data_IF_961698571360
#
_entry.id   IF_961698571360
#
_cell.length_a   1.000
_cell.length_b   1.000
_cell.length_c   1.000
_cell.angle_alpha   90.00
_cell.angle_beta   90.00
_cell.angle_gamma   90.00
#
_symmetry.space_group_name_H-M   'P 1'
#
loop_
_entity.id
_entity.type
_entity.pdbx_description
1 polymer ?
#
# COMPACT_ATOMS: atom_id res chain seq x y z
N UNK A 1 30.37 -9.57 4.67
CA UNK A 1 30.79 -10.16 5.84
C UNK A 1 29.98 -11.61 5.79
N UNK A 2 28.36 -11.64 5.61
CA UNK A 2 28.00 -12.95 5.56
C UNK A 2 27.90 -13.59 4.73
N UNK A 3 28.48 -13.38 3.61
CA UNK A 3 28.82 -14.10 2.66
C UNK A 3 29.49 -15.17 2.89
N UNK A 4 30.70 -14.33 3.85
CA UNK A 4 31.94 -15.41 4.31
C UNK A 4 30.92 -16.14 5.11
N UNK A 5 30.56 -16.19 6.23
CA UNK A 5 29.96 -16.82 7.05
C UNK A 5 29.06 -17.72 6.18
N UNK A 6 28.24 -17.64 5.26
CA UNK A 6 27.72 -18.65 4.20
C UNK A 6 28.55 -19.73 3.58
N UNK A 7 29.46 -19.02 3.20
CA UNK A 7 30.75 -20.15 2.77
C UNK A 7 31.40 -20.95 3.59
N UNK A 8 31.80 -20.39 4.59
CA UNK A 8 32.22 -21.11 5.62
C UNK A 8 31.43 -22.71 6.40
N UNK A 9 30.24 -21.71 6.44
CA UNK A 9 29.36 -22.77 7.19
C UNK A 9 29.27 -24.21 5.92
N UNK A 10 28.71 -23.57 4.55
CA UNK A 10 28.87 -24.63 3.47
C UNK A 10 30.14 -25.62 2.85
N UNK A 11 31.18 -24.89 3.97
CA UNK A 11 32.78 -25.54 3.37
C UNK A 11 32.57 -26.46 5.06
N UNK A 12 32.76 -26.27 6.02
CA UNK A 12 32.90 -27.03 6.92
C UNK A 12 31.90 -28.21 7.66
N UNK A 13 30.71 -27.68 7.10
CA UNK A 13 28.94 -28.37 7.24
C UNK A 13 28.43 -29.07 5.99
N UNK A 14 29.07 -28.70 5.14
CA UNK A 14 28.81 -30.09 3.84
C UNK A 14 28.60 -31.13 4.49
N UNK A 15 29.45 -31.71 5.31
CA UNK A 15 29.29 -33.16 5.69
C UNK A 15 27.61 -33.34 6.89
N UNK A 16 27.14 -32.25 7.17
CA UNK A 16 26.36 -31.70 8.27
C UNK A 16 25.48 -31.38 8.05
N UNK A 17 24.07 -31.95 7.12
CA UNK A 17 23.43 -30.77 6.60
C UNK A 17 22.56 -30.34 7.49
N UNK A 18 21.69 -31.06 8.56
CA UNK A 18 21.58 -30.30 9.57
C UNK A 18 21.85 -29.53 10.46
N UNK A 19 23.13 -29.58 10.65
CA UNK A 19 23.84 -28.86 11.37
C UNK A 19 23.96 -26.93 10.54
N UNK A 20 24.29 -27.03 9.09
CA UNK A 20 23.86 -26.18 8.29
C UNK A 20 22.30 -25.43 8.20
N UNK A 21 21.44 -26.54 8.63
CA UNK A 21 20.02 -26.09 8.48
C UNK A 21 19.56 -25.41 9.85
N UNK A 22 20.26 -25.88 10.87
CA UNK A 22 20.06 -25.20 12.35
C UNK A 22 20.56 -23.65 12.54
N UNK A 23 21.70 -23.34 11.78
CA UNK A 23 22.60 -22.42 11.42
C UNK A 23 22.07 -21.05 10.95
N UNK A 24 21.48 -21.86 9.41
CA UNK A 24 20.54 -21.00 8.82
C UNK A 24 19.27 -20.04 9.87
N UNK A 25 18.67 -20.97 10.43
CA UNK A 25 17.23 -20.95 11.49
C UNK A 25 17.73 -19.99 12.25
N UNK A 26 19.17 -20.02 12.79
CA UNK A 26 19.31 -18.70 14.00
C UNK A 26 19.67 -17.86 13.18
N UNK A 27 19.98 -17.65 12.04
CA UNK A 27 20.38 -16.59 11.02
C UNK A 27 19.25 -15.62 11.05
N UNK A 28 18.16 -16.38 10.35
CA UNK A 28 16.75 -15.88 10.10
C UNK A 28 15.91 -15.80 11.49
N UNK A 29 16.13 -16.18 12.72
CA UNK A 29 15.61 -15.94 13.75
C UNK A 29 16.60 -14.39 14.63
N UNK A 30 17.52 -14.15 13.85
CA UNK A 30 18.12 -13.55 14.46
C UNK A 30 18.37 -12.31 13.59
N UNK A 31 18.05 -12.36 12.73
CA UNK A 31 17.15 -11.09 10.95
C UNK A 31 18.98 -11.10 10.97
N UNK A 32 19.68 -11.78 10.82
CA UNK A 32 21.01 -11.61 10.32
C UNK A 32 21.24 -12.70 8.44
N UNK A 33 20.34 -13.08 8.12
CA UNK A 33 19.93 -13.84 7.45
C UNK A 33 19.27 -12.97 6.18
N UNK A 34 18.65 -11.67 6.90
CA UNK A 34 18.16 -10.98 5.18
C UNK A 34 18.56 -9.66 5.00
N UNK A 35 19.00 -9.73 4.25
CA UNK A 35 20.43 -8.73 3.19
C UNK A 35 20.10 -9.08 2.10
N UNK A 36 20.12 -7.39 1.51
CA UNK A 36 19.53 -6.85 0.19
C UNK A 36 20.63 -7.33 -1.47
N UNK A 37 21.62 -8.36 -0.72
CA UNK A 37 22.96 -8.98 -1.06
C UNK A 37 22.52 -10.32 -1.62
N UNK A 38 22.50 -10.68 -2.96
CA UNK A 38 22.86 -12.40 -3.07
C UNK A 38 21.33 -13.07 -2.55
N UNK A 39 20.12 -12.46 -2.95
CA UNK A 39 19.14 -13.05 -2.81
C UNK A 39 18.54 -14.27 -3.50
N UNK A 40 19.24 -14.55 -4.72
CA UNK A 40 19.13 -15.82 -5.65
C UNK A 40 20.09 -16.65 -5.10
N UNK A 41 21.00 -16.54 -5.03
CA UNK A 41 21.92 -17.56 -3.93
C UNK A 41 21.23 -18.20 -2.78
N UNK A 42 20.71 -17.17 -1.46
CA UNK A 42 20.15 -17.14 -0.87
C UNK A 42 18.56 -18.11 -0.87
N UNK A 43 17.62 -17.72 -1.95
CA UNK A 43 16.65 -18.65 -2.46
C UNK A 43 16.97 -20.03 -2.89
N UNK A 44 18.14 -20.38 -3.74
CA UNK A 44 18.79 -21.11 -3.57
C UNK A 44 18.85 -22.33 -2.87
N UNK A 45 19.53 -21.46 -1.62
CA UNK A 45 20.15 -22.54 -0.34
C UNK A 45 19.35 -22.65 0.73
N UNK A 46 18.35 -22.14 0.91
CA UNK A 46 16.78 -22.45 1.29
C UNK A 46 16.25 -23.61 0.99
N UNK A 47 16.31 -23.67 -0.11
CA UNK A 47 15.26 -24.65 -1.44
C UNK A 47 16.26 -26.03 -1.13
N UNK A 48 17.77 -25.64 -1.09
CA UNK A 48 18.52 -27.28 -0.72
C UNK A 48 18.37 -27.75 0.40
N UNK A 49 18.10 -26.70 1.54
CA UNK A 49 18.51 -27.23 2.84
C UNK A 49 16.94 -27.24 3.40
N UNK A 50 15.82 -27.24 2.46
CA UNK A 50 14.14 -27.43 2.37
C UNK A 50 13.72 -26.43 3.76
N UNK A 51 14.19 -25.79 4.33
CA UNK A 51 13.50 -24.38 5.00
C UNK A 51 12.44 -24.00 4.62
N UNK A 52 11.35 -24.11 5.45
CA UNK A 52 9.92 -23.56 4.68
C UNK A 52 9.77 -22.32 5.11
N UNK A 53 10.68 -21.50 6.39
CA UNK A 53 10.57 -20.24 6.31
C UNK A 53 11.43 -19.12 5.39
N UNK A 54 11.06 -18.94 4.25
CA UNK A 54 11.46 -17.51 4.10
C UNK A 54 11.70 -16.07 4.13
N UNK A 55 12.31 -15.75 5.41
CA UNK A 55 11.98 -14.43 5.43
C UNK A 55 11.85 -13.05 4.52
N UNK A 56 12.86 -13.43 3.30
CA UNK A 56 13.19 -12.73 2.14
C UNK A 56 11.45 -12.31 1.16
N UNK A 57 10.75 -13.08 1.29
CA UNK A 57 8.92 -12.15 1.26
C UNK A 57 8.70 -11.74 1.91
N UNK A 58 9.03 -11.52 3.26
CA UNK A 58 7.91 -10.46 4.32
C UNK A 58 8.87 -8.95 3.88
N UNK A 59 10.03 -8.89 2.89
CA UNK A 59 10.11 -7.58 2.87
C UNK A 59 9.28 -6.86 2.21
N UNK A 60 8.99 -8.13 0.49
CA UNK A 60 7.89 -7.33 -0.32
C UNK A 60 6.88 -7.49 -0.02
N UNK A 61 6.72 -8.50 0.72
CA UNK A 61 5.18 -7.99 1.18
C UNK A 61 4.45 -6.99 2.32
N UNK A 62 5.89 -6.10 3.02
CA UNK A 62 5.90 -5.51 3.97
C UNK A 62 5.68 -3.88 3.20
N UNK A 63 6.62 -4.24 1.88
CA UNK A 63 6.73 -3.27 1.15
C UNK A 63 5.62 -2.38 0.49
N UNK A 64 4.53 -3.47 -0.22
CA UNK A 64 3.49 -3.95 -0.65
C UNK A 64 2.41 -3.49 0.40
N UNK A 65 2.28 -3.74 1.51
CA UNK A 65 1.70 -3.10 2.51
C UNK A 65 1.42 -1.52 2.84
N UNK A 66 2.84 -0.98 2.80
CA UNK A 66 3.10 0.67 2.89
C UNK A 66 2.46 1.17 1.61
N UNK A 67 2.54 0.52 0.41
CA UNK A 67 2.29 1.41 -0.02
C UNK A 67 0.69 1.06 -0.91
N UNK A 68 -0.21 0.42 -0.41
CA UNK A 68 -1.45 -0.02 0.09
C UNK A 68 -1.87 0.88 1.09
N UNK A 69 -1.44 1.17 2.62
CA UNK A 69 -1.85 2.35 3.05
C UNK A 69 -1.79 3.89 2.88
N UNK A 70 -1.11 4.04 1.95
CA UNK A 70 -0.77 5.21 1.12
C UNK A 70 -1.84 5.52 -0.28
N UNK A 71 -2.37 4.20 -0.52
CA UNK A 71 -3.36 4.63 -1.63
C UNK A 71 -5.04 4.34 -0.73
N UNK A 72 -4.56 3.57 0.49
CA UNK A 72 -5.73 4.04 1.61
C UNK A 72 -6.10 5.44 1.74
N UNK A 73 -5.25 5.92 1.75
CA UNK A 73 -5.36 7.60 2.90
C UNK A 73 -5.65 8.68 1.58
N UNK A 74 -5.22 8.41 0.11
CA UNK A 74 -5.45 8.85 -0.73
C UNK A 74 -6.93 8.95 -1.28
N UNK A 75 -7.29 7.43 -0.93
CA UNK A 75 -8.99 7.25 -0.85
C UNK A 75 -9.88 8.53 -0.52
N UNK A 76 -9.71 7.94 1.42
CA UNK A 76 -10.22 8.73 1.90
C UNK A 76 -10.59 10.51 1.84
N UNK A 77 -9.16 11.10 1.24
CA UNK A 77 -9.63 12.18 0.82
C UNK A 77 -10.41 12.34 -0.39
N UNK A 78 -9.90 11.84 -1.15
CA UNK A 78 -11.14 11.96 -2.55
C UNK A 78 -12.61 11.67 -2.00
N UNK A 79 -12.98 10.65 -1.52
CA UNK A 79 -14.39 10.43 -0.75
C UNK A 79 -14.98 11.71 -0.14
N UNK A 80 -14.15 12.40 0.83
CA UNK A 80 -14.17 13.41 1.34
C UNK A 80 -14.44 14.69 0.37
N UNK A 81 -13.77 14.60 -0.76
CA UNK A 81 -13.90 15.55 -1.69
C UNK A 81 -15.27 15.46 -2.21
N UNK A 82 -15.61 14.20 -2.24
CA UNK A 82 -17.28 13.79 -3.22
C UNK A 82 -17.75 14.47 -2.82
N UNK A 83 -17.87 13.99 -1.48
CA UNK A 83 -19.32 14.39 -0.53
C UNK A 83 -19.16 16.27 -0.55
N UNK A 84 -17.94 16.87 -0.77
CA UNK A 84 -18.28 18.27 -0.74
C UNK A 84 -18.99 18.61 -2.24
N UNK A 85 -18.64 18.06 -3.42
CA UNK A 85 -19.08 18.51 -4.59
C UNK A 85 -20.72 18.07 -4.49
N UNK A 86 -20.97 16.75 -4.23
CA UNK A 86 -22.54 16.73 -3.60
C UNK A 86 -23.28 17.84 -2.97
N UNK A 87 -22.79 18.36 -2.54
CA UNK A 87 -23.66 19.58 -1.55
C UNK A 87 -23.41 20.37 -1.91
N UNK A 88 -22.70 21.18 -2.63
CA UNK A 88 -22.74 22.13 -3.71
C UNK A 88 -23.35 21.94 -5.28
N UNK A 89 -23.56 20.55 -5.64
CA UNK A 89 -24.54 20.36 -6.70
C UNK A 89 -26.17 20.55 -6.30
N UNK A 90 -26.24 20.16 -4.91
CA UNK A 90 -27.72 20.61 -4.16
C UNK A 90 -27.88 21.69 -3.65
N UNK A 91 -26.70 22.79 -3.53
CA UNK A 91 -26.70 24.25 -3.84
C UNK A 91 -26.98 25.00 -4.90
N UNK A 92 -26.31 24.09 -5.67
CA UNK A 92 -26.34 24.80 -7.18
C UNK A 92 -27.85 24.59 -7.66
N UNK A 93 -28.49 23.41 -7.62
CA UNK A 93 -30.14 23.84 -7.68
C UNK A 93 -31.32 24.43 -7.33
N UNK A 94 -30.67 24.85 -5.82
CA UNK A 94 -31.45 25.67 -5.14
C UNK A 94 -31.31 27.06 -6.12
N UNK A 95 -30.25 27.90 -6.13
CA UNK A 95 -30.10 29.07 -6.97
C UNK A 95 -30.46 29.26 -8.08
N UNK A 96 -30.71 27.87 -8.75
CA UNK A 96 -31.32 27.46 -10.17
C UNK A 96 -32.87 28.40 -9.82
N UNK A 97 -33.16 27.50 -9.43
CA UNK A 97 -35.02 27.73 -8.60
C UNK A 97 -34.99 29.26 -7.94
N UNK A 98 -34.59 29.67 -7.45
CA UNK A 98 -34.28 30.95 -7.52
C UNK A 98 -34.35 32.22 -8.37
N UNK A 99 -33.63 31.69 -9.28
CA UNK A 99 -33.48 32.27 -10.72
C UNK A 99 -34.12 32.17 -10.99
N UNK A 100 -35.19 31.44 -11.32
CA UNK A 100 -36.99 31.57 -12.02
C UNK A 100 -37.63 31.94 -11.20
N UNK A 101 -37.62 32.28 -10.23
CA UNK A 101 -38.41 32.63 -8.78
C UNK A 101 -37.83 34.11 -9.44
N UNK A 102 -37.65 34.49 -9.40
CA UNK A 102 -36.93 36.03 -9.58
C UNK A 102 -37.28 36.66 -11.38
N UNK A 103 -37.33 35.91 -11.86
CA UNK A 103 -37.70 35.83 -13.58
C UNK A 103 -38.93 35.89 -13.09
N UNK A 104 -40.05 35.41 -13.00
CA UNK A 104 -41.54 35.29 -12.81
C UNK A 104 -41.73 36.83 -11.87
N UNK A 105 -41.22 37.10 -10.70
CA UNK A 105 -41.54 38.41 -10.08
C UNK A 105 -41.74 39.26 -10.87
N UNK A 106 -40.01 39.71 -11.99
CA UNK A 106 -40.03 40.53 -12.94
C UNK A 106 -41.32 40.97 -13.61
N UNK A 107 -41.65 39.76 -14.50
CA UNK A 107 -42.81 40.24 -15.40
C UNK A 107 -44.13 40.39 -14.56
N UNK A 108 -44.55 39.98 -13.40
CA UNK A 108 -45.59 40.37 -12.90
C UNK A 108 -45.67 41.82 -12.31
N UNK A 109 -44.35 42.44 -12.05
CA UNK A 109 -43.82 44.18 -11.73
C UNK A 109 -44.18 44.86 -13.01
N UNK A 110 -43.75 43.99 -14.03
CA UNK A 110 -43.94 45.13 -15.23
C UNK A 110 -45.56 44.82 -15.79
N UNK A 111 -46.23 43.61 -15.31
CA UNK A 111 -47.90 43.52 -15.49
C UNK A 111 -48.65 44.57 -14.62
N UNK A 112 -48.20 45.10 -13.26
CA UNK A 112 -48.46 45.81 -12.60
C UNK A 112 -48.65 47.23 -12.83
N UNK A 113 -47.31 47.66 -13.28
CA UNK A 113 -47.18 49.11 -13.79
C UNK A 113 -47.54 49.34 -15.28
N UNK A 114 -48.07 47.99 -16.06
CA UNK A 114 -48.41 48.07 -17.33
C UNK A 114 -50.23 48.25 -16.54
N UNK A 115 -50.73 48.63 -16.09
CA UNK A 115 -51.96 48.30 -15.42
C UNK A 115 -52.49 50.00 -14.55
#
# INVERSE_FOLDING_TARGET
>A
MVLLIIQIILRHYYADIDKARMEIERLIEEGEWDTKEFTEMRKNLLKELQIKHNPIDNEVILEKLKSNDEILEKLKSNDEKLEKLKSNDEILEKLKSNDELLEKLGKLLEEIHAK
#
